data_IF_860960141476
#
_entry.id   IF_860960141476
#
_cell.length_a   1.000
_cell.length_b   1.000
_cell.length_c   1.000
_cell.angle_alpha   90.00
_cell.angle_beta   90.00
_cell.angle_gamma   90.00
#
_symmetry.space_group_name_H-M   'P 1'
#
loop_
_entity.id
_entity.type
_entity.pdbx_description
1 polymer ?
#
# COMPACT_ATOMS: atom_id res chain seq x y z
N UNK A 1 -31.98 -3.80 -3.31
CA UNK A 1 -31.33 -3.13 -4.23
C UNK A 1 -29.65 -4.19 -3.99
N UNK A 2 -28.95 -4.16 -5.28
CA UNK A 2 -27.54 -4.45 -4.93
C UNK A 2 -26.75 -4.24 -4.03
N UNK A 3 -25.86 -4.18 -2.47
CA UNK A 3 -25.49 -3.65 -2.32
C UNK A 3 -23.97 -3.78 -3.14
N UNK A 4 -23.49 -2.52 -3.73
CA UNK A 4 -21.96 -2.28 -4.55
C UNK A 4 -21.09 -2.72 -4.02
N UNK A 5 -20.81 -1.63 -3.00
CA UNK A 5 -19.87 -1.60 -1.60
C UNK A 5 -19.88 -2.47 -0.70
N UNK A 6 -18.92 -3.03 0.52
CA UNK A 6 -19.02 -3.17 1.53
C UNK A 6 -18.89 -2.32 2.98
N UNK A 7 -19.48 -2.75 3.76
CA UNK A 7 -19.00 -1.83 5.15
C UNK A 7 -17.82 -1.97 5.66
N UNK A 8 -17.24 -2.61 5.17
CA UNK A 8 -15.65 -3.15 5.39
C UNK A 8 -14.71 -3.12 4.71
N UNK A 9 -13.46 -3.13 5.14
CA UNK A 9 -12.05 -3.29 3.93
C UNK A 9 -11.89 -4.72 4.26
N UNK A 10 -11.46 -5.01 3.43
CA UNK A 10 -10.77 -6.45 3.48
C UNK A 10 -8.84 -6.85 3.13
N UNK A 11 -8.56 -7.12 3.99
CA UNK A 11 -7.15 -7.78 3.90
C UNK A 11 -6.97 -9.43 3.46
N UNK A 12 -6.67 -9.70 2.99
CA UNK A 12 -6.10 -11.63 2.93
C UNK A 12 -4.78 -12.03 2.46
N UNK A 13 -4.29 -12.74 3.02
CA UNK A 13 -3.40 -13.53 3.16
C UNK A 13 -3.27 -15.09 3.03
N UNK A 14 -2.73 -15.80 2.26
CA UNK A 14 -2.20 -17.66 1.99
C UNK A 14 -1.87 -17.98 3.46
N UNK A 15 -0.96 -17.26 4.09
CA UNK A 15 -0.38 -18.02 5.28
C UNK A 15 -1.06 -17.18 6.54
N UNK A 16 -1.64 -19.07 7.49
CA UNK A 16 -1.95 -18.64 8.86
C UNK A 16 -1.38 -17.76 9.55
N UNK A 17 0.38 -17.72 9.35
CA UNK A 17 1.11 -17.48 10.54
C UNK A 17 0.86 -15.72 10.20
N UNK A 18 1.05 -15.26 8.83
CA UNK A 18 0.45 -13.79 9.15
C UNK A 18 -0.47 -13.25 9.44
N UNK A 19 -1.64 -13.79 9.24
CA UNK A 19 -3.38 -13.38 10.14
C UNK A 19 -2.76 -13.25 11.64
N UNK A 20 -1.74 -14.19 12.50
CA UNK A 20 -1.73 -14.27 13.45
C UNK A 20 -0.64 -13.25 13.98
N UNK A 21 0.03 -13.02 13.08
CA UNK A 21 1.22 -11.86 13.20
C UNK A 21 0.74 -10.31 12.71
N UNK A 22 -0.34 -10.38 12.19
CA UNK A 22 -1.35 -9.11 12.21
C UNK A 22 -1.97 -8.46 13.45
N UNK A 23 -2.47 -9.98 14.04
CA UNK A 23 -3.10 -9.83 15.11
C UNK A 23 -2.49 -9.73 16.13
N UNK A 24 -1.36 -9.58 16.02
CA UNK A 24 -0.27 -9.51 17.59
C UNK A 24 0.03 -7.65 16.92
N UNK A 25 1.09 -7.40 15.57
CA UNK A 25 1.56 -6.12 15.47
C UNK A 25 1.20 -5.48 14.70
N UNK A 26 0.05 -5.63 13.87
CA UNK A 26 -0.76 -4.93 12.80
C UNK A 26 -0.43 -4.86 11.70
N UNK A 27 -0.73 -4.32 10.72
CA UNK A 27 0.15 -4.74 9.23
C UNK A 27 0.92 -3.61 9.08
N UNK A 28 1.59 -4.42 8.48
CA UNK A 28 3.28 -3.94 7.92
C UNK A 28 3.23 -3.68 6.13
N UNK A 29 3.25 -2.51 5.96
CA UNK A 29 3.81 -2.37 4.61
C UNK A 29 4.56 -3.42 3.67
N UNK A 30 4.75 -3.93 2.59
CA UNK A 30 5.36 -4.55 1.59
C UNK A 30 5.20 -3.75 0.58
N UNK A 31 6.29 -3.94 0.05
CA UNK A 31 6.83 -3.61 -1.35
C UNK A 31 6.12 -4.89 -2.17
N UNK A 32 5.39 -4.01 -2.94
CA UNK A 32 4.74 -4.70 -4.15
C UNK A 32 5.14 -3.86 -5.90
N UNK A 33 4.98 -4.73 -6.69
CA UNK A 33 5.30 -4.55 -7.86
C UNK A 33 4.25 -4.45 -8.27
N UNK A 34 3.88 -2.81 -9.02
CA UNK A 34 3.07 -2.40 -10.19
C UNK A 34 3.38 -1.93 -11.40
N UNK A 35 2.22 -1.48 -12.28
CA UNK A 35 2.60 -0.98 -13.69
C UNK A 35 3.50 -2.05 -14.51
N UNK A 36 4.15 -1.54 -15.53
CA UNK A 36 4.98 -2.49 -16.77
C UNK A 36 4.54 -3.48 -17.66
N UNK A 37 4.67 -4.34 -16.82
CA UNK A 37 3.71 -5.34 -18.25
C UNK A 37 2.58 -5.39 -18.11
N UNK A 38 1.47 -4.84 -17.20
CA UNK A 38 0.41 -5.14 -16.58
C UNK A 38 -0.20 -3.51 -17.58
N UNK A 39 0.47 -2.55 -17.84
CA UNK A 39 0.22 -1.63 -18.48
C UNK A 39 0.89 -1.36 -20.20
N UNK A 40 0.94 -2.74 -20.58
CA UNK A 40 1.68 -2.97 -22.21
C UNK A 40 2.89 -2.15 -21.82
N UNK A 41 3.76 -1.99 -20.62
CA UNK A 41 4.48 -1.18 -20.87
C UNK A 41 4.82 0.35 -20.99
N UNK A 42 3.35 1.11 -21.23
CA UNK A 42 2.73 2.47 -20.89
C UNK A 42 3.74 3.09 -19.80
N UNK A 43 3.42 1.78 -18.66
CA UNK A 43 3.82 2.84 -17.32
C UNK A 43 4.87 2.26 -16.66
N UNK A 44 6.47 2.85 -16.74
CA UNK A 44 7.26 2.03 -15.52
C UNK A 44 7.13 0.96 -14.79
N UNK A 45 7.84 -0.14 -14.90
CA UNK A 45 7.78 -0.42 -13.40
C UNK A 45 8.05 0.32 -12.34
N UNK A 46 7.34 -0.14 -10.60
CA UNK A 46 8.02 0.74 -9.91
C UNK A 46 7.18 -0.56 -8.55
N UNK A 47 7.87 -0.71 -7.61
CA UNK A 47 7.39 -1.25 -6.06
C UNK A 47 7.37 -0.46 -5.11
N UNK A 48 6.16 -0.48 -4.85
CA UNK A 48 5.40 0.68 -3.88
C UNK A 48 4.91 -0.26 -2.59
N UNK A 49 5.99 0.34 -1.57
CA UNK A 49 5.49 -0.14 0.04
C UNK A 49 3.91 0.30 0.36
N UNK A 50 3.54 -0.70 0.42
CA UNK A 50 1.96 -0.04 0.50
C UNK A 50 1.01 -1.80 1.71
N UNK A 51 -0.06 -1.16 1.92
CA UNK A 51 -0.69 -2.36 2.18
C UNK A 51 -2.57 -2.00 1.89
N UNK A 52 -2.79 -2.83 1.11
CA UNK A 52 -4.06 -3.13 0.28
C UNK A 52 -4.98 -3.84 0.72
N UNK A 53 -6.51 -3.56 0.53
CA UNK A 53 -7.20 -4.03 1.24
C UNK A 53 -8.65 -4.14 -0.18
N UNK A 54 -9.58 -5.07 -0.19
CA UNK A 54 -10.93 -4.99 -0.89
C UNK A 54 -11.74 -4.76 -0.79
N UNK A 55 -12.58 -3.31 -1.15
CA UNK A 55 -14.13 -2.99 -0.67
C UNK A 55 -15.05 -3.85 -1.32
N UNK A 56 -15.31 -4.98 -0.94
CA UNK A 56 -16.34 -6.09 -1.75
C UNK A 56 -17.24 -6.70 -0.43
N UNK A 57 -18.44 -6.82 -1.02
CA UNK A 57 -19.39 -7.89 0.30
C UNK A 57 -18.91 -8.84 0.43
N UNK A 58 -19.17 -9.45 1.62
CA UNK A 58 -19.00 -11.07 1.91
C UNK A 58 -19.07 -11.76 0.82
N UNK A 59 -20.36 -11.54 0.08
CA UNK A 59 -21.09 -12.53 -0.74
C UNK A 59 -20.18 -12.53 -1.89
N UNK A 60 -19.44 -11.55 -2.33
CA UNK A 60 -18.30 -11.29 -3.28
C UNK A 60 -17.06 -11.57 -3.03
N UNK A 61 -16.99 -12.41 -2.14
CA UNK A 61 -15.03 -12.78 -1.75
C UNK A 61 -14.94 -14.14 -1.92
N UNK A 62 -16.15 -14.48 -3.10
CA UNK A 62 -15.64 -16.11 -2.82
C UNK A 62 -14.13 -16.02 -4.01
N UNK A 63 -14.16 -15.51 -5.24
CA UNK A 63 -13.16 -15.49 -5.75
C UNK A 63 -11.87 -15.04 -5.13
N UNK A 64 -11.72 -13.98 -4.16
CA UNK A 64 -10.58 -13.30 -3.12
C UNK A 64 -9.98 -14.53 -2.70
N UNK A 65 -10.93 -15.75 -1.62
CA UNK A 65 -10.34 -16.62 -0.81
C UNK A 65 -10.25 -18.01 -1.99
N UNK A 66 -10.19 -17.81 -3.07
CA UNK A 66 -10.13 -18.82 -3.38
C UNK A 66 -11.02 -20.42 -4.02
N UNK A 67 -12.40 -20.12 -3.17
CA UNK A 67 -13.27 -20.95 -3.31
C UNK A 67 -13.91 -21.35 -4.50
N UNK A 68 -13.91 -20.40 -5.52
CA UNK A 68 -14.42 -21.13 -7.22
C UNK A 68 -13.24 -21.68 -7.73
N UNK A 69 -12.04 -22.06 -7.12
CA UNK A 69 -10.91 -22.50 -8.13
C UNK A 69 -9.88 -22.02 -8.25
N UNK A 70 -10.52 -20.67 -8.02
CA UNK A 70 -9.06 -19.51 -9.08
C UNK A 70 -8.10 -19.48 -7.38
N UNK A 71 -6.71 -18.75 -7.90
CA UNK A 71 -5.72 -19.08 -6.72
C UNK A 71 -6.21 -17.80 -5.59
N UNK A 72 -7.05 -17.10 -5.71
CA UNK A 72 -7.42 -16.01 -4.45
C UNK A 72 -6.44 -14.99 -4.18
N UNK A 73 -6.52 -14.68 -3.23
CA UNK A 73 -5.40 -13.98 -2.45
C UNK A 73 -5.29 -14.60 -0.93
N UNK A 74 -5.96 -15.68 -0.65
CA UNK A 74 -5.65 -16.58 0.44
C UNK A 74 -7.23 -16.85 1.32
N UNK A 75 -6.77 -17.89 2.35
CA UNK A 75 -8.32 -17.89 3.18
C UNK A 75 -7.92 -17.44 4.39
N UNK A 76 -7.30 -16.35 4.84
CA UNK A 76 -6.97 -15.99 6.12
C UNK A 76 -7.00 -14.54 5.84
N UNK A 77 -7.82 -13.82 6.55
CA UNK A 77 -8.13 -12.61 6.05
C UNK A 77 -8.63 -11.53 7.55
N UNK A 78 -8.16 -10.35 7.84
CA UNK A 78 -9.31 -9.28 8.35
C UNK A 78 -10.42 -8.46 8.00
N UNK A 79 -11.34 -8.49 8.35
CA UNK A 79 -12.38 -7.66 7.82
C UNK A 79 -12.16 -5.81 8.68
N UNK A 80 -11.99 -4.83 8.40
CA UNK A 80 -11.76 -3.42 8.95
C UNK A 80 -13.26 -2.95 8.96
N UNK A 81 -13.37 -1.73 9.80
CA UNK A 81 -14.22 -0.96 9.32
C UNK A 81 -14.00 0.32 8.54
N UNK A 82 -14.41 0.79 7.69
CA UNK A 82 -14.49 1.66 7.08
C UNK A 82 -13.55 3.21 7.63
N UNK A 83 -14.42 3.03 8.73
CA UNK A 83 -13.99 4.47 9.33
C UNK A 83 -12.31 4.52 9.98
N UNK A 84 -12.30 3.04 10.43
CA UNK A 84 -10.57 2.93 10.54
C UNK A 84 -10.09 3.02 9.63
N UNK A 85 -10.19 2.42 8.18
CA UNK A 85 -9.13 2.76 6.94
C UNK A 85 -9.26 3.91 6.99
N UNK A 86 -10.35 5.12 6.62
CA UNK A 86 -10.58 6.53 6.30
C UNK A 86 -9.35 7.32 7.53
N UNK A 87 -10.22 6.72 8.77
CA UNK A 87 -8.82 7.71 9.91
C UNK A 87 -7.40 7.28 10.08
N UNK A 88 -7.24 6.11 9.02
CA UNK A 88 -5.65 5.60 8.54
C UNK A 88 -5.09 6.15 7.32
N UNK A 89 -6.04 6.90 7.03
CA UNK A 89 -5.41 7.29 5.66
C UNK A 89 -5.72 6.55 4.11
N UNK A 90 -5.96 5.31 3.94
CA UNK A 90 -6.34 4.37 3.45
C UNK A 90 -7.08 5.18 2.37
N UNK A 91 -7.00 5.01 1.32
CA UNK A 91 -7.88 5.79 -0.09
C UNK A 91 -8.42 4.70 -0.98
N UNK A 92 -9.13 4.54 -1.95
CA UNK A 92 -9.63 3.56 -3.18
C UNK A 92 -8.42 4.39 -4.05
N UNK A 93 -7.98 2.90 -4.76
CA UNK A 93 -7.37 3.58 -6.24
C UNK A 93 -7.97 3.94 -6.84
N UNK A 94 -7.32 5.21 -7.91
CA UNK A 94 -7.74 5.32 -9.15
C UNK A 94 -7.59 4.63 -10.46
N UNK A 95 -8.71 3.93 -11.04
CA UNK A 95 -8.17 2.94 -12.02
C UNK A 95 -8.27 3.80 -13.35
N UNK A 96 -7.52 3.16 -13.98
CA UNK A 96 -7.26 3.86 -15.61
C UNK A 96 -7.25 3.33 -16.56
N UNK A 97 -7.61 3.36 -18.12
CA UNK A 97 -7.22 2.66 -19.17
C UNK A 97 -5.62 2.95 -19.68
N UNK A 98 -4.80 1.95 -20.61
CA UNK A 98 -3.69 2.79 -21.04
C UNK A 98 -4.26 3.03 -22.15
N UNK A 99 -4.85 3.62 -22.47
CA UNK A 99 -5.75 5.25 -23.46
C UNK A 99 -6.09 6.18 -23.01
N UNK A 100 -6.39 6.52 -21.64
CA UNK A 100 -7.26 7.15 -20.99
C UNK A 100 -6.21 8.68 -21.07
N UNK A 101 -7.01 9.71 -21.00
CA UNK A 101 -6.50 10.91 -21.36
C UNK A 101 -5.62 11.36 -19.97
N UNK A 102 -5.96 10.53 -18.95
CA UNK A 102 -5.92 10.62 -17.75
C UNK A 102 -4.28 10.55 -17.51
N UNK A 103 -4.42 9.08 -18.12
CA UNK A 103 -2.71 8.45 -17.54
C UNK A 103 -1.87 9.18 -18.88
N UNK A 104 -2.09 9.84 -20.20
CA UNK A 104 -1.55 10.27 -21.01
C UNK A 104 -1.14 11.41 -20.37
N UNK A 105 -1.62 12.18 -20.09
CA UNK A 105 -1.60 13.74 -18.92
C UNK A 105 -0.57 13.54 -17.92
N UNK A 106 -0.56 12.95 -17.12
CA UNK A 106 -0.07 12.19 -15.76
C UNK A 106 1.48 11.93 -16.51
N UNK A 107 1.64 10.93 -17.01
CA UNK A 107 2.92 10.61 -17.49
C UNK A 107 3.77 11.79 -17.87
N UNK A 108 3.41 12.40 -19.09
CA UNK A 108 3.42 13.58 -19.80
C UNK A 108 4.35 14.91 -18.75
N UNK A 109 3.09 15.27 -17.70
CA UNK A 109 3.27 15.66 -16.47
C UNK A 109 4.57 15.63 -16.07
N UNK A 110 4.47 14.12 -15.61
CA UNK A 110 5.78 13.44 -14.44
C UNK A 110 7.08 13.50 -15.51
N UNK A 111 7.14 13.66 -16.61
CA UNK A 111 8.42 13.21 -17.53
C UNK A 111 8.79 15.12 -17.79
N UNK A 112 7.83 16.14 -17.21
CA UNK A 112 8.28 17.36 -18.11
C UNK A 112 8.82 17.89 -16.55
N UNK A 113 8.63 17.47 -15.81
CA UNK A 113 9.04 17.53 -13.86
C UNK A 113 10.03 16.90 -13.82
N UNK A 114 10.30 15.81 -14.13
CA UNK A 114 11.59 14.54 -14.14
C UNK A 114 12.68 15.55 -15.10
N UNK A 115 12.07 15.61 -16.31
CA UNK A 115 13.63 16.49 -16.92
C UNK A 115 13.77 18.11 -16.56
N UNK A 116 12.97 18.61 -15.63
CA UNK A 116 13.20 19.96 -14.98
C UNK A 116 13.88 19.66 -14.07
N UNK A 117 13.74 18.86 -12.85
CA UNK A 117 14.52 18.43 -12.17
C UNK A 117 16.06 17.73 -12.38
N UNK A 118 16.29 17.25 -13.50
CA UNK A 118 17.51 16.84 -14.16
C UNK A 118 18.52 17.79 -14.27
N UNK A 119 17.51 18.96 -15.36
CA UNK A 119 18.08 20.18 -15.76
C UNK A 119 18.94 20.88 -14.27
N UNK A 120 18.43 20.60 -12.83
CA UNK A 120 19.47 21.28 -12.20
C UNK A 120 20.03 20.15 -11.58
N UNK A 121 19.95 19.13 -11.59
CA UNK A 121 20.95 17.84 -10.66
C UNK A 121 22.56 18.29 -10.54
N UNK A 122 22.89 18.93 -11.99
CA UNK A 122 24.78 18.86 -11.94
C UNK A 122 24.37 20.43 -11.24
N UNK A 123 24.43 21.47 -10.78
CA UNK A 123 24.26 22.52 -10.46
C UNK A 123 24.21 22.08 -8.55
N UNK A 124 23.50 21.78 -8.36
CA UNK A 124 23.17 21.03 -7.24
C UNK A 124 23.97 19.79 -6.54
N UNK A 125 25.08 19.42 -7.46
CA UNK A 125 25.89 18.15 -7.24
C UNK A 125 26.64 19.03 -6.87
N UNK A 126 27.39 20.53 -7.58
CA UNK A 126 28.80 21.40 -7.29
C UNK A 126 28.83 21.95 -5.86
N UNK A 127 27.06 22.39 -6.07
CA UNK A 127 26.81 23.10 -4.77
C UNK A 127 26.77 22.28 -3.46
N UNK A 128 26.73 20.70 -3.71
CA UNK A 128 26.97 19.88 -2.52
C UNK A 128 28.39 19.69 -2.28
N UNK A 129 29.22 19.70 -3.49
CA UNK A 129 30.46 19.34 -2.96
C UNK A 129 31.57 20.29 -2.55
N UNK A 130 30.63 21.71 -2.86
CA UNK A 130 31.22 23.05 -2.62
C UNK A 130 31.10 23.34 -0.74
N UNK A 131 29.50 23.18 -0.71
CA UNK A 131 29.46 23.05 0.73
C UNK A 131 29.22 22.30 1.99
N UNK A 132 29.31 21.10 1.56
CA UNK A 132 28.76 20.60 1.97
C UNK A 132 27.34 19.47 2.31
N UNK A 133 26.41 20.59 1.42
CA UNK A 133 24.75 20.47 1.26
C UNK A 133 24.50 21.58 2.45
N UNK A 134 23.14 21.52 2.06
CA UNK A 134 22.09 23.04 2.30
C UNK A 134 21.80 23.54 3.57
N UNK A 135 23.08 22.63 4.48
CA UNK A 135 22.93 23.57 5.96
C UNK A 135 24.04 24.24 6.65
N UNK A 136 24.99 24.20 5.36
CA UNK A 136 26.73 25.11 5.57
C UNK A 136 26.64 26.17 4.81
N UNK A 137 26.68 27.50 5.56
CA UNK A 137 27.22 28.76 5.51
C UNK A 137 27.01 29.64 4.06
N UNK A 138 27.43 30.49 3.66
CA UNK A 138 25.97 31.52 3.59
C UNK A 138 25.88 31.48 2.03
N UNK A 139 25.26 31.10 2.05
CA UNK A 139 24.62 31.05 -0.03
C UNK A 139 24.38 32.49 -0.35
N UNK A 140 24.51 32.64 -1.82
CA UNK A 140 24.30 34.04 -2.61
C UNK A 140 22.65 33.92 -2.75
N UNK A 141 22.71 34.87 -2.71
CA UNK A 141 20.59 35.40 -2.91
C UNK A 141 20.37 34.33 -4.50
N UNK A 142 21.54 34.51 -5.47
CA UNK A 142 21.07 33.44 -6.73
C UNK A 142 21.14 31.81 -6.25
N UNK A 143 22.01 31.72 -5.31
CA UNK A 143 22.28 30.10 -4.57
C UNK A 143 20.82 30.12 -4.14
N UNK A 144 20.76 30.62 -3.47
CA UNK A 144 18.78 30.56 -2.70
C UNK A 144 18.13 30.57 -3.73
N UNK A 145 18.02 31.41 -4.56
CA UNK A 145 16.73 31.49 -5.37
C UNK A 145 17.12 30.00 -6.22
N UNK A 146 17.62 29.67 -6.54
CA UNK A 146 18.47 28.01 -7.28
C UNK A 146 17.93 27.19 -6.63
N UNK A 147 18.10 27.21 -5.32
CA UNK A 147 18.05 26.33 -4.81
C UNK A 147 16.68 25.94 -4.18
N UNK A 148 16.23 27.07 -3.99
CA UNK A 148 14.43 27.01 -4.01
C UNK A 148 13.40 26.33 -4.95
N UNK A 149 14.02 26.64 -6.15
CA UNK A 149 13.39 26.81 -7.54
C UNK A 149 13.38 25.12 -7.46
N UNK A 150 14.72 24.34 -7.22
CA UNK A 150 14.97 22.95 -7.25
C UNK A 150 14.27 21.83 -6.32
N UNK A 151 14.15 22.80 -5.43
CA UNK A 151 13.36 22.18 -3.99
C UNK A 151 11.87 22.00 -4.51
N UNK A 152 10.94 23.57 -4.88
CA UNK A 152 9.95 23.53 -5.61
C UNK A 152 9.72 22.38 -6.95
N UNK A 153 10.41 22.34 -7.46
CA UNK A 153 10.24 21.24 -8.74
C UNK A 153 10.39 19.62 -8.33
N UNK A 154 11.36 19.27 -7.22
CA UNK A 154 11.31 18.62 -6.95
C UNK A 154 10.18 18.31 -5.68
N UNK A 155 9.58 18.71 -5.19
CA UNK A 155 8.57 18.97 -3.98
C UNK A 155 7.08 18.26 -5.12
N UNK A 156 7.00 19.09 -5.98
CA UNK A 156 5.82 18.85 -7.15
C UNK A 156 5.99 17.42 -8.01
N UNK A 157 7.70 16.69 -8.56
CA UNK A 157 7.75 15.61 -8.67
C UNK A 157 7.09 14.49 -7.77
N UNK A 158 7.53 14.81 -6.55
CA UNK A 158 7.06 13.78 -5.26
C UNK A 158 5.68 13.90 -4.95
N UNK A 159 4.98 15.34 -5.30
CA UNK A 159 3.25 15.00 -5.59
C UNK A 159 2.80 14.13 -6.20
N UNK A 160 3.19 14.47 -7.64
CA UNK A 160 2.96 13.63 -9.04
C UNK A 160 2.94 12.37 -8.01
N UNK A 161 3.86 11.77 -7.97
CA UNK A 161 4.10 10.37 -7.35
C UNK A 161 3.26 9.82 -6.31
N UNK A 162 2.93 10.56 -5.76
CA UNK A 162 1.70 10.16 -4.66
C UNK A 162 0.67 9.91 -5.02
N UNK A 163 0.00 10.94 -6.32
CA UNK A 163 -1.11 10.83 -7.02
C UNK A 163 -0.53 9.13 -7.52
N UNK A 164 0.17 9.09 -8.29
CA UNK A 164 0.64 8.00 -9.15
C UNK A 164 0.33 6.22 -8.39
N UNK A 165 1.12 6.23 -7.28
CA UNK A 165 0.97 5.70 -5.79
C UNK A 165 -0.11 5.28 -5.97
N UNK A 166 -1.44 6.08 -6.24
CA UNK A 166 -2.74 5.23 -5.81
C UNK A 166 -3.43 5.50 -7.04
N UNK A 167 -2.84 5.14 -8.39
CA UNK A 167 -3.25 4.29 -9.56
C UNK A 167 -3.40 2.98 -10.13
N UNK A 168 -3.74 2.24 -10.22
CA UNK A 168 -4.02 0.81 -10.74
C UNK A 168 -4.79 0.84 -12.34
N UNK A 169 -3.93 0.15 -13.20
CA UNK A 169 -4.71 -0.03 -14.00
C UNK A 169 -6.05 -0.53 -13.87
N UNK A 170 -7.10 -0.51 -14.99
CA UNK A 170 -8.09 -0.86 -15.10
C UNK A 170 -8.09 -2.63 -14.78
N UNK A 171 -7.25 -2.98 -16.17
CA UNK A 171 -7.06 -4.38 -16.41
C UNK A 171 -5.33 -5.23 -16.28
N UNK A 172 -5.55 -6.02 -15.93
CA UNK A 172 -4.40 -6.11 -16.43
C UNK A 172 -3.90 -7.25 -17.98
N UNK A 173 -2.90 -6.15 -18.31
CA UNK A 173 -2.71 -6.24 -19.84
C UNK A 173 -2.65 -7.61 -20.18
N UNK A 174 -1.37 -8.17 -19.47
CA UNK A 174 -0.99 -9.84 -19.86
C UNK A 174 -1.68 -10.86 -19.26
N UNK A 175 -2.52 -10.81 -18.69
CA UNK A 175 -3.28 -12.25 -17.72
C UNK A 175 -4.98 -11.61 -18.08
N UNK A 176 -5.51 -10.46 -18.41
CA UNK A 176 -6.51 -10.11 -18.39
C UNK A 176 -7.63 -9.79 -17.07
N UNK A 177 -6.83 -9.94 -15.82
CA UNK A 177 -7.48 -9.82 -14.53
C UNK A 177 -7.85 -8.63 -14.18
N UNK A 178 -9.18 -8.37 -14.32
CA UNK A 178 -9.56 -6.51 -14.13
C UNK A 178 -9.24 -6.56 -12.77
N UNK A 179 -8.45 -5.44 -12.66
CA UNK A 179 -8.26 -4.90 -11.46
C UNK A 179 -9.55 -3.98 -10.75
N UNK A 180 -10.16 -3.38 -11.69
CA UNK A 180 -11.16 -2.59 -11.20
C UNK A 180 -12.42 -3.69 -10.13
N UNK A 181 -12.36 -5.05 -10.42
CA UNK A 181 -13.17 -5.86 -9.63
C UNK A 181 -12.80 -6.13 -7.92
N UNK A 182 -11.81 -5.68 -7.93
CA UNK A 182 -10.63 -5.54 -6.62
C UNK A 182 -11.43 -4.39 -5.87
N UNK A 183 -11.40 -3.46 -6.35
CA UNK A 183 -12.21 -2.32 -5.35
C UNK A 183 -10.62 -1.78 -4.69
N UNK A 184 -10.35 -1.95 -4.65
CA UNK A 184 -9.05 -1.74 -3.90
C UNK A 184 -8.73 -0.61 -2.85
N UNK A 185 -8.72 -0.44 -2.18
CA UNK A 185 -7.75 0.89 -1.22
C UNK A 185 -6.76 -0.07 -0.60
N UNK A 186 -5.91 1.10 -0.79
CA UNK A 186 -4.28 1.43 0.19
C UNK A 186 -4.01 2.50 0.80
N UNK A 187 -3.72 1.83 1.90
CA UNK A 187 -2.53 2.51 2.45
C UNK A 187 -0.49 2.74 1.35
N UNK A 188 -0.23 3.65 1.16
CA UNK A 188 1.31 4.26 0.51
C UNK A 188 1.96 4.30 1.57
N UNK A 189 3.05 4.22 2.31
CA UNK A 189 3.82 4.48 2.59
C UNK A 189 4.13 6.02 2.59
N UNK A 190 4.45 7.01 2.97
CA UNK A 190 4.53 8.50 2.34
C UNK A 190 6.03 8.27 1.93
N UNK A 191 6.42 8.97 1.17
CA UNK A 191 8.05 9.55 0.54
C UNK A 191 7.99 10.46 0.42
N UNK A 192 8.68 11.04 1.42
CA UNK A 192 8.48 12.84 1.19
C UNK A 192 9.86 13.33 2.34
N UNK A 193 10.37 15.00 2.36
CA UNK A 193 10.97 15.33 2.55
C UNK A 193 10.66 15.43 4.41
N UNK A 194 9.54 15.48 4.90
CA UNK A 194 9.13 15.47 6.34
C UNK A 194 9.56 13.88 6.49
N UNK A 195 9.60 13.04 5.98
CA UNK A 195 10.18 11.67 6.57
C UNK A 195 11.49 11.18 6.05
N UNK A 196 12.18 12.19 5.47
CA UNK A 196 13.81 12.13 4.93
C UNK A 196 13.72 11.17 3.79
N UNK A 197 12.47 10.61 2.66
CA UNK A 197 12.62 9.60 1.63
C UNK A 197 13.25 8.16 2.38
N UNK A 198 13.11 7.99 3.56
CA UNK A 198 13.38 6.65 4.42
C UNK A 198 12.91 5.19 3.83
N UNK A 199 11.58 5.74 3.13
CA UNK A 199 11.18 4.32 2.53
C UNK A 199 10.46 4.81 1.14
N UNK A 200 11.77 4.48 -0.20
CA UNK A 200 11.31 5.05 -1.38
C UNK A 200 10.36 4.26 -2.20
N UNK A 201 9.74 4.82 -3.19
CA UNK A 201 9.50 4.05 -4.48
C UNK A 201 10.41 3.63 -5.37
N UNK A 202 10.40 2.35 -5.18
CA UNK A 202 11.82 1.94 -6.70
C UNK A 202 11.39 1.78 -7.93
N UNK A 203 12.20 2.09 -8.69
CA UNK A 203 12.09 2.03 -9.74
C UNK A 203 13.14 1.31 -10.53
N UNK A 204 13.22 -0.35 -10.83
CA UNK A 204 14.10 -1.21 -10.34
C UNK A 204 14.78 -0.87 -12.28
N UNK A 205 14.13 -0.23 -13.43
CA UNK A 205 14.91 0.52 -14.48
C UNK A 205 15.45 1.53 -14.58
N UNK A 206 15.48 2.21 -13.22
CA UNK A 206 15.97 3.47 -13.67
C UNK A 206 17.53 3.44 -12.18
N UNK A 207 16.78 2.80 -11.29
CA UNK A 207 17.41 2.75 -9.79
C UNK A 207 17.96 1.74 -9.27
N UNK A 208 18.01 0.22 -10.42
CA UNK A 208 18.11 -1.51 -9.89
C UNK A 208 18.68 -1.60 -8.51
N UNK A 209 19.60 -0.65 -8.01
CA UNK A 209 20.86 -0.68 -6.65
C UNK A 209 19.66 -0.67 -5.89
N UNK A 210 18.75 -0.02 -5.56
CA UNK A 210 17.58 0.42 -4.32
C UNK A 210 16.78 -1.02 -4.29
N UNK A 211 16.83 -2.11 -5.06
CA UNK A 211 15.96 -3.57 -5.05
C UNK A 211 16.95 -4.24 -3.81
N UNK A 212 18.35 -3.95 -4.08
CA UNK A 212 19.63 -4.57 -2.66
C UNK A 212 19.10 -4.10 -1.59
N UNK A 213 18.20 -2.44 -1.07
CA UNK A 213 18.09 -2.22 -0.05
C UNK A 213 16.99 -2.41 0.60
N UNK A 214 16.07 -3.41 0.18
CA UNK A 214 14.93 -3.61 0.55
C UNK A 214 14.80 -4.12 2.13
N UNK A 215 15.69 -4.93 2.51
CA UNK A 215 15.72 -5.11 3.82
C UNK A 215 16.22 -4.37 4.90
N UNK A 216 16.65 -3.40 4.44
CA UNK A 216 16.84 -1.66 5.08
C UNK A 216 15.66 -1.03 5.12
N UNK A 217 14.44 -0.96 4.24
CA UNK A 217 13.23 -0.61 4.30
C UNK A 217 12.12 -0.99 5.18
N UNK A 218 12.68 -2.65 4.56
CA UNK A 218 11.40 -3.44 5.72
C UNK A 218 11.91 -3.53 7.24
N UNK A 219 13.23 -3.33 7.65
CA UNK A 219 13.38 -2.82 9.20
C UNK A 219 12.67 -1.36 9.55
N UNK A 220 12.90 -0.15 8.33
CA UNK A 220 12.53 1.19 8.67
C UNK A 220 10.70 1.08 9.31
N UNK A 221 10.44 -0.15 8.29
CA UNK A 221 8.69 -0.33 7.53
C UNK A 221 8.42 -0.88 9.00
N UNK A 222 8.77 -1.64 9.69
CA UNK A 222 8.56 -2.04 10.96
C UNK A 222 8.43 -1.72 11.98
N UNK A 223 9.50 -0.35 11.77
CA UNK A 223 10.00 0.77 13.24
C UNK A 223 8.95 1.74 13.23
N UNK A 224 8.25 2.17 12.21
CA UNK A 224 7.62 3.47 12.07
C UNK A 224 6.28 3.42 10.92
N UNK A 225 6.08 2.54 10.37
CA UNK A 225 4.82 2.56 9.03
C UNK A 225 3.82 1.39 9.78
N UNK A 226 4.50 0.87 10.74
CA UNK A 226 2.69 -0.33 11.16
C UNK A 226 1.39 0.61 11.01
N UNK A 227 0.35 -0.21 10.38
CA UNK A 227 -0.62 -0.02 10.65
C UNK A 227 -1.66 -0.31 11.36
N UNK A 228 -1.79 0.16 12.83
CA UNK A 228 -2.39 -0.57 13.82
C UNK A 228 -3.87 -0.29 14.46
N UNK A 229 -4.44 -1.32 15.07
CA UNK A 229 -5.55 -1.28 14.96
C UNK A 229 -6.12 -1.75 16.73
N UNK A 230 -7.14 -1.69 17.09
CA UNK A 230 -8.01 -1.89 17.97
C UNK A 230 -8.78 -3.00 17.73
N UNK A 231 -9.19 -3.64 19.18
CA UNK A 231 -10.28 -4.55 18.37
C UNK A 231 -11.81 -4.26 18.31
N UNK A 232 -12.10 -2.95 18.66
CA UNK A 232 -13.33 -2.36 18.00
C UNK A 232 -13.60 -2.28 16.53
N UNK A 233 -12.21 -1.79 15.82
CA UNK A 233 -12.00 -1.83 14.71
C UNK A 233 -11.85 -2.96 13.18
N UNK A 234 -12.18 -4.50 14.22
CA UNK A 234 -12.46 -5.86 13.39
C UNK A 234 -13.45 -5.90 13.46
N UNK A 235 -14.11 -6.02 12.29
CA UNK A 235 -15.57 -6.43 12.11
C UNK A 235 -15.55 -8.41 11.96
N UNK A 236 -14.43 -8.64 11.07
CA UNK A 236 -14.72 -9.98 10.73
C UNK A 236 -13.27 -10.62 10.91
N UNK A 237 -12.87 -11.41 11.50
CA UNK A 237 -11.30 -12.40 10.80
C UNK A 237 -11.40 -14.16 10.64
N UNK A 238 -11.06 -14.02 9.19
CA UNK A 238 -11.73 -15.25 8.23
C UNK A 238 -10.55 -15.72 8.06
N UNK A 239 -10.99 -16.83 8.89
CA UNK A 239 -10.15 -18.30 8.91
C UNK A 239 -10.62 -19.30 7.57
N UNK A 240 -9.46 -20.16 7.51
CA UNK A 240 -10.19 -21.70 6.59
C UNK A 240 -11.11 -21.98 6.87
N UNK A 241 -11.22 -22.95 8.08
CA UNK A 241 -11.39 -23.80 9.04
C UNK A 241 -11.48 -23.80 10.43
N UNK A 242 -12.44 -24.51 10.93
CA UNK A 242 -12.59 -24.93 12.60
C UNK A 242 -11.09 -25.65 12.94
N UNK A 243 -10.36 -25.75 12.83
CA UNK A 243 -9.08 -26.03 13.25
C UNK A 243 -8.17 -24.58 13.38
N UNK A 244 -8.22 -23.84 11.97
CA UNK A 244 -7.72 -22.56 12.45
C UNK A 244 -8.83 -21.46 13.01
N UNK A 245 -10.01 -21.75 13.63
CA UNK A 245 -10.55 -20.66 14.59
C UNK A 245 -9.74 -21.07 15.79
N UNK A 246 -9.39 -22.04 16.31
CA UNK A 246 -8.75 -22.73 17.35
C UNK A 246 -7.42 -21.85 17.50
N UNK A 247 -6.68 -21.91 16.29
CA UNK A 247 -5.72 -21.36 16.50
C UNK A 247 -5.51 -19.67 16.70
N UNK A 248 -6.64 -18.84 16.09
CA UNK A 248 -6.83 -17.85 16.37
C UNK A 248 -7.25 -17.55 17.74
N UNK A 249 -8.02 -18.11 17.86
CA UNK A 249 -8.57 -18.52 19.81
C UNK A 249 -6.94 -18.46 20.68
N UNK A 250 -6.25 -19.08 20.49
CA UNK A 250 -5.58 -19.18 21.30
C UNK A 250 -4.17 -18.26 21.24
N UNK A 251 -3.65 -17.74 19.54
CA UNK A 251 -3.12 -16.34 19.50
C UNK A 251 -4.09 -15.35 20.24
N UNK A 252 -4.84 -15.07 20.22
CA UNK A 252 -5.67 -13.85 21.19
C UNK A 252 -5.32 -14.58 22.70
N UNK A 253 -5.77 -15.37 23.33
CA UNK A 253 -5.13 -16.02 24.33
C UNK A 253 -3.87 -15.73 25.25
N UNK A 254 -3.10 -15.46 24.17
CA UNK A 254 -1.38 -15.22 24.48
C UNK A 254 -1.12 -13.69 24.26
N UNK A 255 -2.32 -13.12 23.82
CA UNK A 255 -1.91 -11.21 23.99
C UNK A 255 -2.67 -10.74 24.95
N UNK A 256 -2.45 -10.93 26.28
CA UNK A 256 -3.46 -10.20 27.30
C UNK A 256 -2.58 -9.04 27.18
N UNK A 257 -1.52 -8.22 26.84
CA UNK A 257 -0.92 -7.09 27.10
C UNK A 257 -1.37 -6.26 25.92
N UNK A 258 -2.13 -6.64 24.48
CA UNK A 258 -2.70 -6.42 23.27
C UNK A 258 -3.94 -5.86 23.71
N UNK A 259 -4.85 -6.99 24.24
CA UNK A 259 -5.93 -7.10 23.96
C UNK A 259 -6.87 -7.31 25.41
N UNK A 260 -7.76 -6.18 26.23
CA UNK A 260 -8.37 -6.82 27.39
C UNK A 260 -9.23 -8.27 26.98
N UNK A 261 -9.56 -8.96 28.32
CA UNK A 261 -10.57 -9.69 28.22
C UNK A 261 -11.87 -9.56 27.09
N UNK A 262 -12.27 -8.42 27.34
CA UNK A 262 -13.46 -7.99 26.73
C UNK A 262 -13.04 -7.63 25.41
N UNK A 263 -12.06 -7.42 24.83
CA UNK A 263 -11.73 -7.64 23.59
C UNK A 263 -11.25 -8.83 22.68
N UNK A 264 -10.44 -9.46 23.69
CA UNK A 264 -10.67 -10.86 23.49
C UNK A 264 -11.86 -11.79 22.64
N UNK A 265 -12.62 -11.53 23.93
CA UNK A 265 -14.08 -12.32 23.40
C UNK A 265 -15.15 -11.51 22.25
N UNK A 266 -14.96 -10.48 22.18
CA UNK A 266 -14.96 -9.65 21.31
C UNK A 266 -14.52 -10.00 19.77
N UNK A 267 -13.58 -9.68 19.31
CA UNK A 267 -12.46 -10.70 18.66
C UNK A 267 -12.88 -11.90 18.53
N UNK A 268 -13.41 -13.01 19.09
CA UNK A 268 -13.41 -14.53 19.24
C UNK A 268 -15.05 -14.67 18.56
N UNK A 269 -15.82 -13.70 18.95
CA UNK A 269 -16.89 -13.77 18.37
C UNK A 269 -16.71 -13.29 16.97
N UNK A 270 -15.97 -12.38 16.35
CA UNK A 270 -15.90 -12.14 14.76
C UNK A 270 -15.53 -12.94 14.25
N UNK A 271 -15.38 -14.29 14.19
CA UNK A 271 -14.50 -15.25 13.70
C UNK A 271 -15.30 -15.53 12.65
N UNK A 272 -15.52 -16.14 11.71
CA UNK A 272 -15.78 -16.57 10.43
C UNK A 272 -14.98 -17.61 9.82
N UNK A 273 -15.30 -18.74 8.99
CA UNK A 273 -14.80 -19.65 8.44
C UNK A 273 -14.96 -19.51 6.91
N UNK A 274 -14.07 -20.15 6.16
CA UNK A 274 -14.53 -19.98 4.53
C UNK A 274 -15.67 -20.64 3.85
N UNK A 275 -15.95 -21.86 4.92
CA UNK A 275 -17.22 -22.79 4.89
C UNK A 275 -18.77 -21.71 4.89
N UNK A 276 -18.37 -21.16 6.08
CA UNK A 276 -20.00 -20.35 6.63
C UNK A 276 -19.95 -19.48 5.55
N UNK A 277 -18.58 -18.73 5.08
CA UNK A 277 -18.70 -17.40 3.67
C UNK A 277 -19.53 -18.58 2.52
N UNK A 278 -19.23 -19.80 2.03
CA UNK A 278 -19.66 -20.42 0.96
C UNK A 278 -21.09 -20.87 0.88
N UNK A 279 -21.26 -20.87 2.42
CA UNK A 279 -23.08 -21.86 2.48
C UNK A 279 -23.60 -20.58 2.72
N UNK A 280 -23.59 -19.87 4.10
CA UNK A 280 -24.58 -18.58 3.90
C UNK A 280 -24.65 -17.58 3.51
N UNK A 281 -23.84 -16.74 2.49
CA UNK A 281 -23.42 -15.32 2.07
C UNK A 281 -23.61 -15.72 0.35
#
# INVERSE_FOLDING_TARGET
MTTISANSLFHFTPLKDNLLGILETGFRPAYSPEFGKSTNGKVNECEIAMVCFCDLPISNLRKHIGLDGTKGYGKYGLGMTKEWGMTNKLNPVTYFTNQSHQIEAGLEASTRLLKLSQHYDEEMDKMTKKYGGPKSTPYSDEEKNMIATYTYIKSAFEASNVIMNHMKPYQDAINGIRYYNEREWRLVVPCNEKNNYEVPVIWPTMFPHQLLKKPIYKDIISKKYMLNFSAIDVKYIIVENDAAVKDVVDKLASLPHKYSESDRNRLISRIVTCEQIDEDF
#
